data_IF_204130393561
#
_entry.id   IF_204130393561
#
_cell.length_a   1.000
_cell.length_b   1.000
_cell.length_c   1.000
_cell.angle_alpha   90.00
_cell.angle_beta   90.00
_cell.angle_gamma   90.00
#
_symmetry.space_group_name_H-M   'P 1'
#
loop_
_entity.id
_entity.type
_entity.pdbx_description
1 polymer ?
#
# COMPACT_ATOMS: atom_id res chain seq x y z
N UNK A 1 5.53 -22.95 -3.66
CA UNK A 1 5.68 -24.46 -3.00
C UNK A 1 5.68 -25.91 -3.43
N UNK A 2 4.79 -25.88 -4.29
CA UNK A 2 4.76 -27.33 -4.54
C UNK A 2 5.92 -27.51 -5.44
N UNK A 3 6.10 -26.84 -6.79
CA UNK A 3 7.65 -26.90 -7.52
C UNK A 3 8.71 -27.13 -6.45
N UNK A 4 9.19 -26.84 -5.18
CA UNK A 4 10.55 -27.27 -4.88
C UNK A 4 10.48 -28.44 -4.22
N UNK A 5 9.52 -28.97 -3.58
CA UNK A 5 9.37 -30.28 -2.89
C UNK A 5 9.86 -31.55 -3.76
N UNK A 6 9.31 -31.06 -5.22
CA UNK A 6 9.10 -32.03 -6.41
C UNK A 6 10.60 -32.32 -6.70
N UNK A 7 11.46 -31.87 -6.53
CA UNK A 7 12.80 -31.72 -7.34
C UNK A 7 13.58 -32.26 -6.24
N UNK A 8 13.39 -31.76 -5.08
CA UNK A 8 14.19 -32.25 -3.67
C UNK A 8 15.16 -33.74 -3.41
N UNK A 9 16.70 -33.71 -2.99
CA UNK A 9 16.82 -35.43 -3.09
C UNK A 9 15.94 -35.57 -1.30
N UNK A 10 15.65 -36.95 -1.36
CA UNK A 10 15.09 -37.76 -0.31
C UNK A 10 16.18 -37.04 0.70
N UNK A 11 15.33 -36.68 1.87
CA UNK A 11 15.60 -35.73 2.83
C UNK A 11 16.02 -36.60 4.03
N UNK A 12 16.84 -37.10 4.68
CA UNK A 12 17.00 -38.05 5.12
C UNK A 12 17.48 -37.63 6.65
N UNK A 13 18.06 -36.38 6.64
CA UNK A 13 19.07 -36.00 7.79
C UNK A 13 18.42 -34.54 8.34
N UNK A 14 18.45 -34.58 9.69
CA UNK A 14 18.39 -32.83 10.24
C UNK A 14 18.82 -31.81 9.16
N UNK A 15 20.05 -32.19 8.97
CA UNK A 15 21.09 -31.03 8.05
C UNK A 15 20.35 -30.57 6.90
N UNK A 16 19.76 -31.57 6.20
CA UNK A 16 19.36 -31.45 4.21
C UNK A 16 17.90 -30.42 4.86
N UNK A 17 17.36 -30.42 6.60
CA UNK A 17 15.61 -30.04 6.30
C UNK A 17 16.19 -28.63 6.85
N UNK A 18 17.74 -28.15 7.26
CA UNK A 18 17.76 -27.21 7.60
C UNK A 18 18.21 -26.11 6.38
N UNK A 19 18.99 -26.58 5.40
CA UNK A 19 19.18 -26.38 4.40
C UNK A 19 17.80 -25.89 3.48
N UNK A 20 16.86 -26.93 3.12
CA UNK A 20 15.87 -26.88 2.48
C UNK A 20 14.80 -25.60 2.72
N UNK A 21 14.60 -25.58 4.37
CA UNK A 21 13.92 -24.46 4.95
C UNK A 21 14.73 -23.04 4.45
N UNK A 22 15.74 -23.36 4.55
CA UNK A 22 16.47 -21.84 4.46
C UNK A 22 16.73 -21.04 2.98
N UNK A 23 16.75 -22.02 2.39
CA UNK A 23 16.48 -22.15 1.00
C UNK A 23 14.84 -21.63 0.27
N UNK A 24 14.17 -22.30 1.17
CA UNK A 24 12.90 -22.05 1.11
C UNK A 24 12.11 -20.50 1.44
N UNK A 25 12.95 -19.89 2.63
CA UNK A 25 12.63 -18.87 3.06
C UNK A 25 13.68 -18.08 2.32
N UNK A 26 14.80 -18.06 1.98
CA UNK A 26 15.25 -17.12 1.37
C UNK A 26 15.05 -16.88 -0.03
N UNK A 27 14.41 -17.83 -0.91
CA UNK A 27 13.65 -18.10 -1.77
C UNK A 27 12.20 -16.67 -2.21
N UNK A 28 11.22 -17.41 -0.92
CA UNK A 28 9.96 -16.64 -0.15
C UNK A 28 10.24 -15.32 -0.31
N UNK A 29 11.24 -15.17 0.33
CA UNK A 29 11.01 -13.96 0.58
C UNK A 29 12.31 -12.94 0.05
N UNK A 30 12.64 -13.28 -1.36
CA UNK A 30 13.41 -12.84 -2.19
C UNK A 30 14.68 -12.41 -2.04
N UNK A 31 15.56 -12.88 -0.90
CA UNK A 31 16.85 -12.66 -0.33
C UNK A 31 17.73 -13.59 -1.71
N UNK A 32 17.70 -14.63 -1.92
CA UNK A 32 18.68 -15.25 -2.76
C UNK A 32 17.77 -16.48 -3.32
N UNK A 33 18.29 -16.62 -4.86
CA UNK A 33 17.38 -17.92 -5.03
C UNK A 33 18.34 -18.80 -5.78
N UNK A 34 18.62 -20.04 -4.74
CA UNK A 34 19.39 -21.20 -5.34
C UNK A 34 19.53 -21.94 -6.64
N UNK A 35 18.05 -21.60 -6.99
CA UNK A 35 17.34 -22.08 -8.55
C UNK A 35 18.14 -21.77 -9.63
N UNK A 36 18.35 -20.69 -9.45
CA UNK A 36 19.12 -19.59 -10.49
C UNK A 36 20.52 -19.88 -10.87
N UNK A 37 20.92 -20.21 -11.73
CA UNK A 37 22.27 -20.50 -12.03
C UNK A 37 22.79 -18.79 -12.49
N UNK A 38 22.34 -18.23 -12.12
CA UNK A 38 23.29 -16.60 -12.08
C UNK A 38 23.74 -16.53 -10.86
N UNK A 39 25.39 -15.87 -10.77
CA UNK A 39 25.96 -15.19 -9.63
C UNK A 39 25.82 -14.46 -9.23
N UNK A 40 23.77 -14.30 -8.30
CA UNK A 40 23.59 -13.04 -7.86
C UNK A 40 24.71 -12.02 -7.07
N UNK A 41 24.52 -10.99 -6.65
CA UNK A 41 25.68 -9.60 -6.08
C UNK A 41 26.09 -10.78 -4.84
N UNK A 42 27.37 -11.42 -4.41
CA UNK A 42 28.20 -11.85 -3.50
C UNK A 42 27.53 -11.83 -1.73
N UNK A 43 27.21 -10.14 -1.61
CA UNK A 43 26.48 -9.92 -0.27
C UNK A 43 24.71 -9.93 -0.73
N UNK A 44 24.49 -10.62 -1.10
CA UNK A 44 22.89 -10.52 -1.16
C UNK A 44 22.26 -11.07 0.57
N UNK A 45 23.12 -11.90 0.99
CA UNK A 45 22.78 -12.00 2.61
C UNK A 45 22.38 -10.81 3.44
N UNK A 46 23.16 -9.69 3.13
CA UNK A 46 24.25 -8.82 3.95
C UNK A 46 22.89 -7.47 3.31
N UNK A 47 22.56 -7.46 2.48
CA UNK A 47 21.64 -6.53 1.56
C UNK A 47 20.61 -6.46 2.38
N UNK A 48 19.79 -5.09 2.36
CA UNK A 48 18.40 -4.85 2.75
C UNK A 48 17.83 -5.26 1.83
N UNK A 49 16.82 -6.46 2.44
CA UNK A 49 15.44 -6.66 1.33
C UNK A 49 14.06 -5.85 2.11
N UNK A 50 13.44 -5.98 1.06
CA UNK A 50 12.22 -4.90 1.06
C UNK A 50 11.35 -5.51 2.03
N UNK A 51 11.33 -7.17 2.70
CA UNK A 51 10.83 -7.93 3.85
C UNK A 51 11.31 -6.69 5.13
N UNK A 52 12.82 -6.80 4.80
CA UNK A 52 13.62 -6.34 6.31
C UNK A 52 13.25 -4.94 6.28
N UNK A 53 12.47 -4.43 5.92
CA UNK A 53 12.15 -2.91 5.88
C UNK A 53 11.02 -2.26 6.90
N UNK A 54 11.40 -2.21 7.54
CA UNK A 54 10.15 -2.27 8.78
C UNK A 54 9.53 -0.60 8.91
N UNK A 55 10.59 0.05 8.24
CA UNK A 55 10.38 1.49 8.19
C UNK A 55 9.39 2.51 7.38
N UNK A 56 9.06 1.75 5.72
CA UNK A 56 8.57 2.49 4.78
C UNK A 56 7.22 2.20 4.66
N UNK A 57 7.00 0.51 5.47
CA UNK A 57 5.57 0.23 5.37
C UNK A 57 4.74 -0.06 6.78
N UNK A 58 5.10 0.87 8.13
CA UNK A 58 4.99 1.25 8.95
C UNK A 58 3.29 1.44 8.94
N UNK A 59 2.39 0.90 10.49
CA UNK A 59 1.33 1.28 10.34
C UNK A 59 1.15 2.64 10.67
N UNK A 60 2.22 3.46 11.18
CA UNK A 60 1.58 4.82 10.98
C UNK A 60 1.89 5.32 10.41
N UNK A 61 3.40 5.19 8.94
CA UNK A 61 3.16 5.79 7.90
C UNK A 61 1.89 5.87 7.15
N UNK A 62 1.01 4.37 7.05
CA UNK A 62 0.03 4.13 6.52
C UNK A 62 -1.13 4.99 6.92
N UNK A 63 -1.46 5.35 8.46
CA UNK A 63 -2.06 6.19 8.92
C UNK A 63 -2.03 7.84 8.33
N UNK A 64 -0.44 8.01 8.44
CA UNK A 64 -0.12 9.39 8.11
C UNK A 64 -0.54 9.65 6.14
N UNK A 65 -0.22 8.91 5.22
CA UNK A 65 -0.71 8.73 4.37
C UNK A 65 -2.05 8.94 4.49
N UNK A 66 -3.03 7.92 5.19
CA UNK A 66 -4.65 7.74 5.12
C UNK A 66 -5.07 9.92 5.34
N UNK A 67 -4.36 10.18 6.46
CA UNK A 67 -4.91 11.79 7.15
C UNK A 67 -4.60 12.44 5.60
N UNK A 68 -3.96 12.33 5.20
CA UNK A 68 -3.19 13.42 3.94
C UNK A 68 -4.45 12.93 2.98
N UNK A 69 -4.48 12.03 2.20
CA UNK A 69 -5.37 11.48 1.22
C UNK A 69 -6.57 11.95 1.62
N UNK A 70 -7.07 11.77 2.58
CA UNK A 70 -8.92 11.84 2.91
C UNK A 70 -8.75 13.28 3.40
N UNK A 71 -7.66 14.18 3.78
CA UNK A 71 -7.82 15.78 4.03
C UNK A 71 -8.81 15.39 5.31
N UNK A 72 -8.49 15.27 6.02
CA UNK A 72 -8.79 14.98 7.48
C UNK A 72 -9.17 16.46 8.15
N UNK A 73 -7.83 17.23 8.20
CA UNK A 73 -7.79 18.82 8.21
C UNK A 73 -8.74 19.19 8.08
N UNK A 74 -9.50 19.13 6.91
CA UNK A 74 -10.23 20.18 5.94
C UNK A 74 -11.81 19.63 6.56
N UNK A 75 -11.94 18.50 6.98
CA UNK A 75 -12.82 18.06 7.15
C UNK A 75 -13.69 18.19 8.48
N UNK A 76 -12.68 17.98 9.40
CA UNK A 76 -13.12 17.58 10.47
C UNK A 76 -11.98 18.99 11.59
N UNK A 77 -10.88 19.35 10.97
CA UNK A 77 -10.36 20.64 12.03
C UNK A 77 -9.56 20.31 12.94
N UNK A 78 -9.31 18.69 12.68
CA UNK A 78 -8.31 17.99 13.46
C UNK A 78 -6.62 17.79 13.03
N UNK A 79 -5.95 18.52 13.82
CA UNK A 79 -4.47 18.32 13.24
C UNK A 79 -3.72 16.91 13.38
N UNK A 80 -2.38 16.41 12.92
CA UNK A 80 -2.05 15.15 12.59
C UNK A 80 -1.63 14.49 13.80
N UNK A 81 -1.42 15.27 15.08
CA UNK A 81 -0.88 14.97 16.23
C UNK A 81 -2.56 14.96 17.15
N UNK A 82 -3.29 15.60 16.97
CA UNK A 82 -4.93 15.12 17.61
C UNK A 82 -5.72 13.58 16.70
N UNK A 83 -5.33 14.12 15.42
CA UNK A 83 -5.38 12.18 14.69
C UNK A 83 -4.80 11.10 15.46
N UNK A 84 -3.73 11.16 15.59
CA UNK A 84 -3.04 10.56 15.78
C UNK A 84 -3.20 9.88 17.36
N UNK A 85 -3.77 10.84 18.17
CA UNK A 85 -3.54 10.91 19.62
C UNK A 85 -5.58 9.55 19.68
N UNK A 86 -6.32 9.74 19.03
CA UNK A 86 -7.14 9.37 18.79
C UNK A 86 -7.31 7.51 19.00
N UNK A 87 -8.55 6.95 19.88
CA UNK A 87 -8.67 5.87 19.76
C UNK A 87 -8.63 5.28 18.55
N UNK A 88 -8.53 3.67 18.11
CA UNK A 88 -8.46 3.55 16.47
C UNK A 88 -9.44 3.12 16.14
N UNK A 89 -10.81 2.67 16.66
CA UNK A 89 -12.23 2.63 16.36
C UNK A 89 -12.85 4.46 16.04
N UNK A 90 -12.25 5.05 16.64
CA UNK A 90 -12.37 6.72 16.48
C UNK A 90 -11.78 7.12 14.90
N UNK A 91 -10.23 6.75 14.94
CA UNK A 91 -9.67 6.87 13.68
C UNK A 91 -10.23 6.22 12.35
N UNK A 92 -10.86 4.84 12.53
CA UNK A 92 -11.40 4.13 11.14
C UNK A 92 -12.91 4.85 11.26
N UNK A 93 -13.30 5.12 11.98
CA UNK A 93 -14.61 6.24 11.81
C UNK A 93 -14.35 7.24 10.87
N UNK A 94 -13.47 8.54 11.69
CA UNK A 94 -13.00 9.37 10.86
C UNK A 94 -12.55 9.05 9.67
N UNK A 95 -11.97 8.65 9.45
CA UNK A 95 -11.42 8.05 7.77
C UNK A 95 -12.56 7.46 7.14
N UNK A 96 -13.32 6.93 7.64
CA UNK A 96 -14.69 6.24 6.64
C UNK A 96 -15.68 7.92 5.83
N UNK A 97 -16.04 8.69 7.47
CA UNK A 97 -16.95 9.89 7.17
C UNK A 97 -15.68 10.99 6.95
N UNK A 98 -15.16 10.84 6.04
CA UNK A 98 -13.75 11.78 5.07
C UNK A 98 -14.03 11.07 3.48
N UNK A 99 -14.24 9.45 3.46
CA UNK A 99 -14.74 9.42 2.37
C UNK A 99 -15.76 9.75 1.70
N UNK A 100 -16.74 9.13 2.75
CA UNK A 100 -17.83 9.91 1.99
C UNK A 100 -18.18 11.07 1.95
N UNK A 101 -17.54 12.19 2.62
CA UNK A 101 -17.51 13.58 2.47
C UNK A 101 -16.93 13.72 0.68
N UNK A 102 -15.68 13.36 0.30
CA UNK A 102 -14.73 12.80 -0.53
C UNK A 102 -15.72 12.73 -1.90
N UNK A 103 -16.20 11.71 -1.86
CA UNK A 103 -17.06 10.76 -2.55
C UNK A 103 -18.28 12.23 -3.19
N UNK A 104 -18.86 12.76 -1.92
CA UNK A 104 -19.68 13.68 -2.00
C UNK A 104 -19.54 15.02 -2.91
N UNK A 105 -18.29 15.07 -2.61
CA UNK A 105 -17.81 16.53 -3.23
C UNK A 105 -17.17 16.50 -4.62
N UNK A 106 -16.82 15.12 -4.80
CA UNK A 106 -16.57 14.84 -6.56
C UNK A 106 -17.50 15.06 -7.33
N UNK A 107 -18.90 14.10 -6.99
CA UNK A 107 -20.11 14.18 -7.59
C UNK A 107 -20.56 15.74 -7.81
N UNK A 108 -20.74 16.42 -6.90
CA UNK A 108 -20.67 18.08 -7.30
C UNK A 108 -19.72 18.56 -8.00
N UNK A 109 -18.43 18.72 -8.16
CA UNK A 109 -17.66 19.11 -8.78
C UNK A 109 -17.66 18.63 -10.13
N UNK A 110 -18.12 17.59 -10.52
CA UNK A 110 -18.26 16.62 -11.68
C UNK A 110 -19.90 16.93 -12.47
N UNK A 111 -20.97 17.64 -11.63
CA UNK A 111 -22.16 17.89 -12.38
C UNK A 111 -22.00 19.50 -12.42
N UNK A 112 -21.09 20.26 -11.95
CA UNK A 112 -20.18 21.76 -11.97
C UNK A 112 -19.59 21.36 -13.55
N UNK A 113 -18.79 20.78 -13.40
CA UNK A 113 -18.10 20.83 -14.75
C UNK A 113 -18.82 20.60 -16.07
N UNK A 114 -19.55 19.35 -15.95
CA UNK A 114 -20.65 19.02 -16.84
C UNK A 114 -21.64 20.62 -17.29
N UNK A 115 -22.03 20.94 -16.00
CA UNK A 115 -23.01 22.11 -16.44
C UNK A 115 -22.13 23.46 -17.35
N UNK A 116 -20.80 23.65 -17.08
CA UNK A 116 -19.56 24.81 -17.58
C UNK A 116 -19.52 24.70 -19.11
N UNK A 117 -19.40 23.29 -19.21
CA UNK A 117 -19.11 22.60 -20.56
C UNK A 117 -20.40 22.95 -21.59
N UNK A 118 -21.59 22.69 -20.76
CA UNK A 118 -22.93 22.69 -21.71
C UNK A 118 -22.69 24.25 -21.91
N UNK A 119 -22.66 25.23 -21.13
CA UNK A 119 -22.94 27.06 -21.09
C UNK A 119 -21.89 27.30 -21.76
N UNK A 120 -20.80 26.53 -22.07
CA UNK A 120 -19.71 27.02 -22.89
C UNK A 120 -19.94 26.66 -24.85
N UNK A 121 -21.07 25.75 -24.76
CA UNK A 121 -20.92 24.93 -26.44
C UNK A 121 -22.24 25.51 -26.61
N UNK A 122 -22.95 26.46 -26.10
CA UNK A 122 -24.02 27.40 -25.68
C UNK A 122 -24.39 29.00 -25.74
N UNK A 123 -23.26 29.91 -27.02
CA UNK A 123 -23.18 30.72 -26.18
C UNK A 123 -24.47 32.27 -26.52
N UNK A 124 -25.21 31.47 -27.67
CA UNK A 124 -26.59 32.12 -28.25
C UNK A 124 -27.68 32.13 -27.61
N UNK A 125 -27.82 31.32 -26.03
CA UNK A 125 -29.06 31.83 -25.39
C UNK A 125 -29.37 32.49 -24.65
N UNK A 126 -28.38 33.70 -24.45
CA UNK A 126 -28.15 35.06 -23.33
C UNK A 126 -28.73 36.17 -23.53
N UNK A 127 -29.11 35.94 -24.85
CA UNK A 127 -29.68 37.60 -25.71
C UNK A 127 -30.67 37.28 -26.05
N UNK A 128 -32.05 37.53 -25.60
CA UNK A 128 -33.32 37.75 -26.27
C UNK A 128 -34.42 38.15 -25.09
#
# INVERSE_FOLDING_TARGET
MKFALEQAPAITNSSDVQLLLRDCYETAYGIYNHALDNRGPTLSLVAMHEAEDSSSGGLLYERIRQYEKRQVLAHFGLNLIEFLSLPGDLVAFVLEQSLLAQQSRDRVNDRMMKEFQQVAQDPEAGNG
#
